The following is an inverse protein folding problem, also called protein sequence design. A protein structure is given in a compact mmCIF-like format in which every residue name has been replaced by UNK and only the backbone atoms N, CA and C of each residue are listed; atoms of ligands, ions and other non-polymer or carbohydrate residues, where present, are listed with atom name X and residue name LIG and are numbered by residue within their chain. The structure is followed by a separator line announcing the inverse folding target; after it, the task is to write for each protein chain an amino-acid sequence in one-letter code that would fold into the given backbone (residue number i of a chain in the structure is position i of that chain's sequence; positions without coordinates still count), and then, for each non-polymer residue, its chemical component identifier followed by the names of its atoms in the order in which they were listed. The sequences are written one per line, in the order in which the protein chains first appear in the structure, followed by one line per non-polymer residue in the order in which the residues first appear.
data_IF_860169704554
#
_entry.id   IF_860169704554
#
_cell.length_a   1.000
_cell.length_b   1.000
_cell.length_c   1.000
_cell.angle_alpha   90.00
_cell.angle_beta   90.00
_cell.angle_gamma   90.00
#
_symmetry.space_group_name_H-M   'P 1'
#
loop_
_entity.id
_entity.type
_entity.pdbx_description
1 polymer ?
#
# COMPACT_ATOMS: atom_id res chain seq x y z
N UNK A 1 13.95 -1.56 24.53
CA UNK A 1 13.70 -1.73 22.71
C UNK A 1 14.34 -0.50 22.08
N UNK A 2 14.85 -1.16 20.90
CA UNK A 2 16.54 -0.11 21.22
C UNK A 2 15.89 1.19 19.87
N UNK A 3 16.01 2.20 19.81
CA UNK A 3 15.82 3.37 18.76
C UNK A 3 15.35 3.29 17.78
N UNK A 4 15.62 2.13 16.90
CA UNK A 4 15.47 1.73 15.60
C UNK A 4 13.54 1.31 15.19
N UNK A 5 14.01 2.07 13.88
CA UNK A 5 12.65 2.31 13.45
C UNK A 5 12.14 0.92 12.53
N UNK A 6 11.26 0.21 12.58
CA UNK A 6 11.06 -0.85 11.53
C UNK A 6 10.01 -0.65 10.49
N UNK A 7 10.55 -0.68 9.36
CA UNK A 7 9.15 -0.65 8.25
C UNK A 7 9.04 -1.94 7.57
N UNK A 8 8.00 -2.23 7.05
CA UNK A 8 7.23 -3.30 6.07
C UNK A 8 7.01 -3.10 5.12
N UNK A 9 8.20 -3.26 3.83
CA UNK A 9 7.60 -3.16 2.43
C UNK A 9 6.57 -4.15 2.06
N UNK A 10 5.76 -3.71 1.12
CA UNK A 10 4.20 -5.28 0.79
C UNK A 10 3.48 -4.31 -0.22
N UNK A 11 3.19 -5.67 -0.78
CA UNK A 11 1.79 -5.27 -1.95
C UNK A 11 0.94 -5.04 -1.22
N UNK A 12 0.52 -5.52 0.02
CA UNK A 12 -0.84 -5.12 0.91
C UNK A 12 -1.87 -6.19 0.63
N UNK A 13 -1.60 -7.40 0.26
CA UNK A 13 -2.43 -8.35 -0.03
C UNK A 13 -2.47 -9.83 1.25
N UNK A 14 -2.05 -9.50 2.48
CA UNK A 14 -1.81 -9.96 3.57
C UNK A 14 -2.97 -10.69 3.91
N UNK A 15 -3.74 -9.58 4.26
CA UNK A 15 -5.10 -10.50 4.82
C UNK A 15 -6.40 -11.19 3.61
N UNK A 16 -5.54 -10.89 2.33
CA UNK A 16 -6.11 -11.85 1.16
C UNK A 16 -5.47 -13.14 0.99
N UNK A 17 -4.09 -13.09 1.25
CA UNK A 17 -3.28 -14.56 1.39
C UNK A 17 -3.98 -15.62 3.04
N UNK A 18 -4.13 -14.56 3.89
CA UNK A 18 -4.41 -14.78 5.07
C UNK A 18 -5.62 -15.57 5.50
N UNK A 19 -7.01 -15.15 4.56
CA UNK A 19 -7.92 -14.93 4.97
C UNK A 19 -8.45 -14.62 5.94
N UNK A 20 -7.98 -13.41 6.64
CA UNK A 20 -8.24 -12.48 8.13
C UNK A 20 -7.50 -11.33 8.09
N UNK A 21 -8.14 -10.32 8.78
CA UNK A 21 -7.02 -9.23 8.93
C UNK A 21 -5.79 -9.94 9.79
N UNK A 22 -4.95 -9.32 9.68
CA UNK A 22 -3.96 -9.60 10.41
C UNK A 22 -3.27 -8.61 10.82
N UNK A 23 -3.31 -7.44 10.54
CA UNK A 23 -3.04 -5.80 10.64
C UNK A 23 -3.34 -6.03 12.69
N UNK A 24 -4.01 -6.20 13.35
CA UNK A 24 -3.40 -6.37 14.83
C UNK A 24 -2.05 -6.41 15.19
N UNK A 25 -1.56 -7.70 14.28
CA UNK A 25 -0.43 -8.22 14.64
C UNK A 25 0.65 -7.53 14.24
N UNK A 26 0.78 -5.90 14.23
CA UNK A 26 1.97 -5.09 13.75
C UNK A 26 1.88 -4.40 15.30
N UNK A 27 0.74 -4.12 15.74
CA UNK A 27 0.95 -3.09 17.47
C UNK A 27 1.65 -3.37 17.87
N UNK A 28 2.87 -1.99 18.31
CA UNK A 28 3.84 -2.25 18.98
C UNK A 28 4.94 -3.11 18.33
N UNK A 29 4.66 -3.08 17.55
CA UNK A 29 6.38 -4.12 16.50
C UNK A 29 6.49 -3.41 15.00
N UNK A 30 5.87 -2.99 14.47
CA UNK A 30 6.25 -2.30 13.54
C UNK A 30 5.40 -0.61 13.39
N UNK A 31 6.08 0.07 12.86
CA UNK A 31 6.28 1.54 12.79
C UNK A 31 5.72 2.12 11.92
N UNK A 32 6.24 1.32 10.52
CA UNK A 32 5.90 1.93 9.08
C UNK A 32 5.50 0.59 8.01
N UNK A 33 4.05 0.65 7.45
CA UNK A 33 3.86 -0.13 6.52
C UNK A 33 4.02 0.11 5.48
N UNK A 34 5.05 0.43 3.97
CA UNK A 34 5.08 0.81 2.89
C UNK A 34 4.28 -0.35 2.15
N UNK A 35 3.18 0.29 1.26
CA UNK A 35 2.59 -0.41 0.14
C UNK A 35 2.42 0.18 -1.51
N UNK A 36 2.87 -1.19 -2.17
CA UNK A 36 3.22 -0.30 -3.44
C UNK A 36 1.85 -0.31 -4.21
N UNK A 37 1.55 1.00 -4.70
CA UNK A 37 0.10 0.93 -5.25
C UNK A 37 0.03 0.70 -6.90
N UNK A 38 1.23 1.29 -6.98
CA UNK A 38 1.65 0.99 -8.45
C UNK A 38 0.58 1.56 -9.65
N UNK A 39 -0.66 1.89 -9.18
CA UNK A 39 -1.63 2.23 -10.36
C UNK A 39 -2.61 2.95 -10.13
N UNK A 40 -3.90 3.85 -10.66
CA UNK A 40 -4.81 4.61 -9.66
C UNK A 40 -5.97 3.84 -9.98
N UNK A 41 -6.43 2.54 -10.61
CA UNK A 41 -7.35 1.85 -10.74
C UNK A 41 -6.64 0.09 -10.24
N UNK A 42 -7.97 -0.24 -10.56
CA UNK A 42 -8.28 -2.21 -10.69
C UNK A 42 -7.61 -2.80 -11.61
N UNK A 43 -8.34 -2.34 -12.64
CA UNK A 43 -7.73 -2.57 -13.99
C UNK A 43 -6.30 -2.71 -14.22
N UNK A 44 -5.96 -1.02 -14.21
CA UNK A 44 -4.21 -0.77 -15.08
C UNK A 44 -3.18 -1.59 -13.69
N UNK A 45 -4.09 -1.72 -12.24
CA UNK A 45 -3.10 -2.46 -11.50
C UNK A 45 -2.73 -4.25 -11.98
N UNK A 46 -3.39 -4.54 -12.14
CA UNK A 46 -3.92 -5.86 -12.57
C UNK A 46 -2.59 -6.16 -13.80
N UNK A 47 -2.86 -5.42 -14.85
CA UNK A 47 -2.28 -5.01 -16.12
C UNK A 47 -0.77 -4.83 -15.62
N UNK A 48 -0.74 -4.18 -14.38
CA UNK A 48 1.08 -4.15 -14.23
C UNK A 48 1.06 -5.28 -13.69
N UNK A 49 0.62 -5.90 -12.37
CA UNK A 49 0.92 -6.54 -11.29
C UNK A 49 0.78 -8.10 -11.60
N UNK A 50 -0.54 -8.48 -12.48
CA UNK A 50 -0.24 -9.38 -13.09
C UNK A 50 -0.93 -10.43 -11.96
N UNK A 51 -2.36 -10.29 -10.63
CA UNK A 51 -2.22 -10.64 -9.66
C UNK A 51 -2.53 -11.71 -9.64
N UNK A 52 -2.66 -12.51 -9.22
CA UNK A 52 -3.24 -14.15 -8.84
C UNK A 52 -4.67 -13.72 -8.66
N UNK A 53 -4.99 -12.48 -8.17
CA UNK A 53 -6.47 -12.44 -7.42
C UNK A 53 -7.11 -11.11 -8.65
N UNK A 54 -6.67 -11.25 -9.51
CA UNK A 54 -6.97 -10.26 -10.51
C UNK A 54 -7.01 -8.79 -9.70
N UNK A 55 -8.55 -8.02 -10.43
CA UNK A 55 -8.97 -6.43 -9.91
C UNK A 55 -8.73 -6.39 -8.31
N UNK A 56 -9.49 -7.75 -7.99
CA UNK A 56 -9.59 -7.70 -6.23
C UNK A 56 -8.44 -7.61 -5.45
N UNK A 57 -7.50 -7.85 -5.97
CA UNK A 57 -5.94 -7.21 -5.33
C UNK A 57 -5.94 -6.08 -5.04
N UNK A 58 -6.47 -4.95 -5.76
CA UNK A 58 -6.33 -3.25 -5.80
C UNK A 58 -6.84 -3.29 -4.56
N UNK A 59 -8.58 -3.48 -4.47
CA UNK A 59 -9.34 -3.03 -3.28
C UNK A 59 -8.78 -3.62 -2.13
N UNK A 60 -8.43 -4.87 -2.36
CA UNK A 60 -8.03 -5.62 -1.08
C UNK A 60 -6.38 -4.83 -0.23
N UNK A 61 -6.05 -4.36 -1.12
CA UNK A 61 -4.59 -3.92 -0.48
C UNK A 61 -4.98 -2.15 0.08
N UNK A 62 -6.04 -1.61 -0.77
CA UNK A 62 -6.27 -0.39 0.09
C UNK A 62 -7.07 -0.46 1.05
N UNK A 63 -7.88 -1.22 1.78
CA UNK A 63 -8.53 -2.00 2.76
C UNK A 63 -7.89 -2.35 3.78
N UNK A 64 -6.29 -3.38 2.93
CA UNK A 64 -5.22 -2.93 3.93
C UNK A 64 -5.16 -2.45 4.51
N UNK A 65 -4.40 -1.18 3.85
CA UNK A 65 -3.90 0.87 4.38
C UNK A 65 -4.89 0.89 5.53
N UNK A 66 -5.93 1.19 5.20
CA UNK A 66 -6.95 1.31 5.94
C UNK A 66 -7.25 1.07 7.46
N UNK A 67 -6.46 -0.54 7.14
CA UNK A 67 -7.14 -1.28 8.65
C UNK A 67 -5.53 -1.04 9.46
N UNK A 68 -4.57 -0.61 8.54
CA UNK A 68 -3.18 -0.71 8.90
C UNK A 68 -3.48 0.57 10.18
N UNK A 69 -3.94 1.23 9.54
CA UNK A 69 -3.73 2.90 10.22
C UNK A 69 -3.98 3.27 11.43
N UNK A 70 -4.37 2.38 12.29
CA UNK A 70 -5.05 2.46 13.56
C UNK A 70 -3.75 1.73 14.54
N UNK A 71 -2.89 0.99 13.91
CA UNK A 71 -2.56 -0.07 14.46
C UNK A 71 -0.98 0.10 14.47
N UNK A 72 -0.27 1.18 13.59
CA UNK A 72 1.01 1.20 12.93
C UNK A 72 1.50 2.71 12.88
N UNK A 73 2.36 3.46 13.10
CA UNK A 73 2.54 4.83 13.39
C UNK A 73 2.59 5.49 11.96
N UNK A 74 2.88 4.94 11.38
CA UNK A 74 2.77 5.39 9.57
C UNK A 74 2.31 4.50 8.91
N UNK A 75 1.78 4.81 7.70
CA UNK A 75 1.16 4.09 6.10
C UNK A 75 1.43 5.00 5.43
N UNK A 76 2.27 3.92 4.44
CA UNK A 76 2.60 5.33 2.88
C UNK A 76 2.25 4.07 1.50
N UNK A 77 1.44 4.99 0.80
CA UNK A 77 1.99 4.10 -0.61
C UNK A 77 2.70 4.68 -1.07
N UNK A 78 3.42 3.68 -2.23
CA UNK A 78 4.51 4.14 -3.40
C UNK A 78 4.22 4.02 -4.51
N UNK A 79 4.24 4.86 -5.24
CA UNK A 79 4.22 4.68 -7.25
C UNK A 79 5.48 4.86 -7.75
N UNK A 80 5.72 5.04 -8.84
CA UNK A 80 6.83 4.93 -9.79
C UNK A 80 6.23 6.29 -10.24
N UNK A 81 7.86 7.24 -10.88
CA UNK A 81 7.51 8.13 -11.41
C UNK A 81 7.35 8.27 -12.98
N UNK A 82 7.21 7.08 -13.58
CA UNK A 82 6.85 7.01 -14.74
C UNK A 82 5.28 6.65 -14.90
N UNK A 83 4.51 7.00 -14.00
CA UNK A 83 2.78 7.28 -14.08
C UNK A 83 2.68 8.83 -14.94
N UNK A 84 1.56 8.84 -15.52
CA UNK A 84 0.77 9.99 -15.87
C UNK A 84 0.99 11.37 -14.89
N UNK A 85 1.05 12.78 -14.60
CA UNK A 85 1.16 13.28 -13.64
C UNK A 85 -0.13 13.14 -13.10
N UNK A 86 -1.92 12.88 -13.52
CA UNK A 86 -2.70 12.47 -13.77
C UNK A 86 -3.07 11.35 -12.66
N UNK A 87 -2.32 10.47 -13.42
CA UNK A 87 -2.36 9.26 -12.37
C UNK A 87 -1.83 9.09 -11.31
N UNK A 88 -0.55 10.09 -11.09
CA UNK A 88 0.17 10.30 -9.99
C UNK A 88 -1.23 10.81 -8.64
N UNK A 89 -1.92 12.00 -9.82
CA UNK A 89 -2.99 12.92 -8.80
C UNK A 89 -4.02 11.96 -7.78
N UNK A 90 -4.52 10.88 -9.23
CA UNK A 90 -5.70 10.00 -8.57
C UNK A 90 -4.88 8.98 -7.01
N UNK A 91 -3.98 8.28 -7.67
CA UNK A 91 -3.27 7.58 -6.44
C UNK A 91 -3.12 8.70 -5.03
N UNK A 92 -3.02 10.15 -5.47
CA UNK A 92 -2.82 10.86 -4.11
C UNK A 92 -3.70 10.44 -3.37
N UNK A 93 -5.36 11.01 -4.34
CA UNK A 93 -6.69 10.88 -3.50
C UNK A 93 -6.88 9.79 -3.04
N UNK A 94 -6.63 8.60 -3.72
CA UNK A 94 -6.96 6.95 -3.22
C UNK A 94 -5.77 6.78 -1.66
N UNK A 95 -4.71 7.49 -1.67
CA UNK A 95 -3.75 7.64 0.08
C UNK A 95 -4.55 8.40 0.66
N UNK A 96 -4.88 9.65 0.61
CA UNK A 96 -5.62 10.27 1.17
C UNK A 96 -6.81 9.62 2.26
N UNK A 97 -7.70 9.04 1.00
CA UNK A 97 -8.96 8.31 1.58
C UNK A 97 -8.99 6.58 2.54
N UNK A 98 -7.70 6.71 2.33
CA UNK A 98 -7.08 5.25 2.83
C UNK A 98 -6.11 5.86 4.35
N UNK A 99 -5.93 7.31 4.55
CA UNK A 99 -5.39 8.04 5.42
C UNK A 99 -4.04 7.65 5.81
N UNK A 100 -3.44 7.27 4.40
CA UNK A 100 -2.10 7.12 4.12
C UNK A 100 -1.23 8.50 3.73
N UNK A 101 -0.07 8.20 3.36
CA UNK A 101 0.63 9.37 2.62
C UNK A 101 0.99 8.86 1.21
N UNK A 102 1.40 9.60 0.40
CA UNK A 102 1.66 8.88 -1.06
C UNK A 102 3.52 9.61 -1.12
N UNK A 103 4.11 8.20 -1.43
CA UNK A 103 5.62 8.91 -1.86
C UNK A 103 5.72 8.47 -3.44
N UNK A 104 6.13 8.84 -4.41
CA UNK A 104 6.54 8.62 -5.45
C UNK A 104 8.17 8.76 -5.33
N UNK A 105 8.52 7.55 -6.45
CA UNK A 105 9.58 6.91 -6.53
C UNK A 105 10.19 6.88 -7.58
N UNK A 106 11.83 7.45 -7.80
CA UNK A 106 12.05 7.53 -9.14
C UNK A 106 12.65 6.08 -9.73
N UNK A 107 12.34 6.13 -11.21
CA UNK A 107 12.49 4.76 -11.56
C UNK A 107 13.68 4.60 -11.82
N UNK A 108 14.64 3.57 -11.27
CA UNK A 108 16.38 3.54 -11.37
C UNK A 108 16.53 2.51 -12.57
N UNK A 109 17.20 3.24 -13.33
CA UNK A 109 17.48 1.98 -14.35
C UNK A 109 19.11 2.06 -14.36
#
# INVERSE_FOLDING_TARGET
QGDYKIRINTNGLGNLIHKRDITPLFRGLIDVVSISLNAKNAKEYDAICHSVYGEEAFYALIEFAKLCKDKVGEVVFTVVDILPKEDIEECKKIAEEAGARLRVREMIN
#
